data_IF_235739879240
#
_entry.id   IF_235739879240
#
_cell.length_a   1.000
_cell.length_b   1.000
_cell.length_c   1.000
_cell.angle_alpha   90.00
_cell.angle_beta   90.00
_cell.angle_gamma   90.00
#
_symmetry.space_group_name_H-M   'P 1'
#
loop_
_entity.id
_entity.type
_entity.pdbx_description
1 polymer ?
#
# COMPACT_ATOMS: atom_id res chain seq x y z
N UNK A 1 -27.94 7.81 2.15
CA UNK A 1 -26.18 8.08 2.56
C UNK A 1 -26.02 8.94 1.13
N UNK A 2 -25.83 10.24 1.80
CA UNK A 2 -24.93 11.20 0.68
C UNK A 2 -23.82 11.38 0.62
N UNK A 3 -23.99 11.44 -0.82
CA UNK A 3 -22.10 11.58 -1.61
C UNK A 3 -21.85 12.82 -2.25
N UNK A 4 -20.83 12.85 -2.13
CA UNK A 4 -20.17 14.56 -2.44
C UNK A 4 -19.08 13.85 -3.16
N UNK A 5 -19.19 14.61 -4.62
CA UNK A 5 -17.84 13.69 -5.95
C UNK A 5 -17.07 15.16 -5.78
N UNK A 6 -15.92 15.17 -5.42
CA UNK A 6 -14.94 16.13 -5.75
C UNK A 6 -14.31 16.45 -7.02
N UNK A 7 -14.26 17.00 -8.23
CA UNK A 7 -14.24 16.94 -9.46
C UNK A 7 -12.95 17.83 -9.73
N UNK A 8 -13.01 18.70 -9.03
CA UNK A 8 -11.93 20.04 -9.45
C UNK A 8 -10.58 20.24 -8.10
N UNK A 9 -9.29 20.27 -8.99
CA UNK A 9 -8.40 20.35 -7.98
C UNK A 9 -8.42 21.69 -6.73
N UNK A 10 -9.21 22.82 -7.13
CA UNK A 10 -9.51 23.50 -6.01
C UNK A 10 -10.60 23.17 -5.47
N UNK A 11 -11.64 22.40 -5.57
CA UNK A 11 -12.57 21.70 -4.75
C UNK A 11 -11.65 20.86 -3.79
N UNK A 12 -11.18 20.43 -4.21
CA UNK A 12 -9.93 19.12 -3.49
C UNK A 12 -9.42 19.61 -2.37
N UNK A 13 -8.20 20.58 -2.95
CA UNK A 13 -7.57 21.57 -2.03
C UNK A 13 -8.10 22.53 -1.10
N UNK A 14 -9.39 23.07 -1.29
CA UNK A 14 -10.25 23.35 -0.16
C UNK A 14 -10.82 23.12 1.08
N UNK A 15 -11.29 21.75 0.38
CA UNK A 15 -11.82 20.77 1.56
C UNK A 15 -10.70 19.84 1.69
N UNK A 16 -9.73 18.93 1.11
CA UNK A 16 -9.61 17.85 0.97
C UNK A 16 -8.24 18.36 1.84
N UNK A 17 -7.43 19.87 1.25
CA UNK A 17 -6.20 20.23 2.00
C UNK A 17 -6.87 21.16 2.72
N UNK A 18 -6.94 22.17 3.10
CA UNK A 18 -7.69 23.76 3.94
C UNK A 18 -8.29 23.36 4.91
N UNK A 19 -9.20 22.26 4.49
CA UNK A 19 -10.53 22.06 5.67
C UNK A 19 -10.47 20.40 6.13
N UNK A 20 -9.13 19.85 5.74
CA UNK A 20 -8.76 18.41 6.05
C UNK A 20 -8.96 17.84 7.42
N UNK A 21 -9.22 18.39 8.37
CA UNK A 21 -9.56 17.81 9.59
C UNK A 21 -10.76 17.25 9.92
N UNK A 22 -11.52 18.09 9.11
CA UNK A 22 -13.48 17.69 9.04
C UNK A 22 -13.47 16.63 8.06
N UNK A 23 -12.64 16.63 7.10
CA UNK A 23 -13.02 16.42 5.87
C UNK A 23 -12.23 15.12 5.13
N UNK A 24 -11.39 14.12 5.88
CA UNK A 24 -10.55 13.32 6.08
C UNK A 24 -10.88 12.50 6.52
N UNK A 25 -11.61 12.15 7.14
CA UNK A 25 -12.14 11.14 8.02
C UNK A 25 -12.66 9.77 7.61
N UNK A 26 -12.58 8.73 7.63
CA UNK A 26 -13.19 7.46 7.22
C UNK A 26 -14.33 7.51 7.42
N UNK A 27 -15.18 6.57 6.49
CA UNK A 27 -16.82 6.09 6.35
C UNK A 27 -16.45 4.90 7.16
N UNK A 28 -17.23 4.45 8.61
CA UNK A 28 -17.40 3.65 9.64
C UNK A 28 -17.89 2.07 8.67
N UNK A 29 -17.21 1.18 9.10
CA UNK A 29 -17.56 0.03 8.05
C UNK A 29 -17.71 -0.95 9.38
N UNK A 30 -19.51 -1.39 10.11
CA UNK A 30 -19.25 -2.44 10.91
C UNK A 30 -18.68 -3.94 10.56
N UNK A 31 -18.52 -4.54 9.48
CA UNK A 31 -17.71 -5.36 8.62
C UNK A 31 -16.63 -5.12 8.90
N UNK A 32 -15.27 -3.98 8.92
CA UNK A 32 -13.93 -4.18 9.76
C UNK A 32 -14.23 -4.15 11.00
N UNK A 33 -14.91 -3.20 11.67
CA UNK A 33 -14.94 -3.34 13.11
C UNK A 33 -15.37 -4.77 13.36
N UNK A 34 -16.25 -5.90 12.94
CA UNK A 34 -15.99 -7.02 13.12
C UNK A 34 -15.32 -7.64 13.17
N UNK A 35 -13.91 -7.76 11.91
CA UNK A 35 -13.06 -8.59 11.64
C UNK A 35 -12.10 -7.97 13.02
N UNK A 36 -12.33 -7.03 13.29
CA UNK A 36 -11.29 -6.91 14.20
C UNK A 36 -9.52 -6.30 14.11
N UNK A 37 -9.68 -6.33 12.61
CA UNK A 37 -8.44 -5.83 12.05
C UNK A 37 -8.71 -4.44 11.68
N UNK A 38 -7.54 -3.29 12.58
CA UNK A 38 -7.87 -2.18 12.62
C UNK A 38 -6.43 -1.79 11.71
N UNK A 39 -6.50 -1.52 10.73
CA UNK A 39 -5.39 -1.04 9.25
C UNK A 39 -5.72 0.77 9.47
N UNK A 40 -4.35 1.46 8.78
CA UNK A 40 -4.31 2.46 8.48
C UNK A 40 -5.60 2.96 7.56
N UNK A 41 -5.59 2.41 6.45
CA UNK A 41 -6.13 2.27 5.13
C UNK A 41 -8.01 2.67 5.38
N UNK A 42 -8.42 2.47 6.95
CA UNK A 42 -9.86 2.65 7.15
C UNK A 42 -10.27 3.01 8.13
N UNK A 43 -9.45 2.89 9.17
CA UNK A 43 -9.67 3.23 10.45
C UNK A 43 -9.90 5.13 10.49
N UNK A 44 -11.48 5.32 11.21
CA UNK A 44 -11.46 6.85 11.77
C UNK A 44 -10.59 7.65 12.45
N UNK A 45 -10.79 8.57 12.14
CA UNK A 45 -9.80 9.54 12.96
C UNK A 45 -9.66 9.42 14.09
N UNK A 46 -9.01 9.45 14.90
CA UNK A 46 -9.02 9.16 16.40
C UNK A 46 -7.54 8.97 17.13
N UNK A 47 -7.44 8.88 18.23
CA UNK A 47 -6.05 8.24 18.79
C UNK A 47 -5.54 7.27 18.20
N UNK A 48 -6.43 6.06 17.84
CA UNK A 48 -5.41 5.05 17.38
C UNK A 48 -4.87 5.38 15.46
N UNK A 49 -5.84 5.77 14.85
CA UNK A 49 -5.34 6.71 13.85
C UNK A 49 -4.26 7.31 13.67
N UNK A 50 -3.88 8.42 14.28
CA UNK A 50 -2.87 9.48 15.05
C UNK A 50 -1.62 8.32 15.76
N UNK A 51 -1.35 7.57 15.85
CA UNK A 51 -0.24 6.55 16.48
C UNK A 51 -0.23 5.86 14.98
N UNK A 52 -0.64 5.14 14.74
CA UNK A 52 -0.53 4.84 13.64
C UNK A 52 0.43 5.50 12.24
N UNK A 53 -0.51 6.78 12.06
CA UNK A 53 -0.07 7.79 11.18
C UNK A 53 1.54 8.55 11.54
N UNK A 54 1.66 8.40 12.74
CA UNK A 54 3.02 8.85 13.49
C UNK A 54 4.14 7.69 13.50
N UNK A 55 3.73 6.68 13.29
CA UNK A 55 4.53 5.80 13.81
C UNK A 55 5.23 4.98 11.93
N UNK A 56 4.60 5.01 11.55
CA UNK A 56 4.31 5.32 9.78
C UNK A 56 5.16 6.08 9.32
N UNK A 57 4.71 7.24 9.35
CA UNK A 57 5.91 8.92 9.03
C UNK A 57 6.90 8.65 9.78
N UNK A 58 6.99 8.23 10.66
CA UNK A 58 8.41 8.47 11.49
C UNK A 58 9.43 7.18 10.71
N UNK A 59 9.01 5.65 10.38
CA UNK A 59 10.12 4.98 9.71
C UNK A 59 9.65 5.13 8.06
N UNK A 60 8.66 5.53 7.62
CA UNK A 60 8.45 5.95 5.65
C UNK A 60 8.95 7.10 5.70
N UNK A 61 9.10 8.13 6.34
CA UNK A 61 9.69 9.94 5.64
C UNK A 61 11.05 9.47 4.57
N UNK A 62 10.92 10.50 4.05
CA UNK A 62 12.40 10.95 2.91
C UNK A 62 13.52 10.01 3.57
N UNK A 63 13.70 10.82 4.92
CA UNK A 63 14.79 10.50 5.54
C UNK A 63 15.22 8.82 6.07
N UNK A 64 14.24 8.20 6.01
CA UNK A 64 14.15 7.08 6.70
C UNK A 64 14.53 6.22 5.70
N UNK A 65 13.59 6.19 3.88
CA UNK A 65 14.10 5.52 3.16
C UNK A 65 15.26 5.12 2.56
N UNK A 66 16.25 5.81 2.38
CA UNK A 66 18.05 5.39 2.39
C UNK A 66 17.95 4.01 2.57
N UNK A 67 17.34 3.57 3.83
CA UNK A 67 17.69 2.21 4.59
C UNK A 67 17.57 1.02 3.42
N UNK A 68 16.01 1.09 2.82
CA UNK A 68 15.15 0.15 2.13
C UNK A 68 15.82 0.46 0.48
N UNK A 69 16.83 1.18 0.08
CA UNK A 69 17.11 1.08 -1.17
C UNK A 69 18.20 -0.21 -1.34
N UNK A 70 18.83 -0.57 -0.90
CA UNK A 70 19.80 -1.72 -1.02
C UNK A 70 18.59 -2.60 -1.23
N UNK A 71 18.05 -3.37 -0.87
CA UNK A 71 16.68 -3.99 -0.37
C UNK A 71 15.74 -4.05 -2.16
N UNK A 72 15.31 -2.83 -2.76
CA UNK A 72 14.56 -2.70 -3.46
C UNK A 72 15.72 -2.45 -4.98
N UNK A 73 17.04 -2.20 -4.70
CA UNK A 73 17.61 -2.47 -5.90
C UNK A 73 17.72 -3.94 -6.35
N UNK A 74 18.69 -5.03 -5.08
CA UNK A 74 18.41 -5.79 -5.34
C UNK A 74 17.80 -6.97 -5.94
N UNK A 75 16.36 -6.46 -5.56
CA UNK A 75 14.89 -7.66 -5.98
C UNK A 75 14.72 -7.20 -7.27
N UNK A 76 14.90 -5.66 -7.77
CA UNK A 76 14.42 -5.36 -9.04
C UNK A 76 15.68 -6.10 -9.97
N UNK A 77 16.97 -6.40 -9.44
CA UNK A 77 18.05 -6.80 -10.53
C UNK A 77 17.71 -8.07 -10.39
N UNK A 78 17.47 -9.16 -9.56
CA UNK A 78 16.55 -10.39 -9.66
C UNK A 78 15.87 -10.48 -10.77
N UNK A 79 14.69 -9.67 -10.68
CA UNK A 79 13.77 -9.72 -11.27
C UNK A 79 13.58 -9.52 -13.13
N UNK A 80 14.85 -8.55 -13.03
CA UNK A 80 15.74 -8.18 -14.04
C UNK A 80 16.08 -9.77 -15.17
N UNK A 81 16.64 -10.47 -14.09
CA UNK A 81 17.50 -11.54 -14.29
C UNK A 81 16.50 -13.05 -15.06
N UNK A 82 15.17 -12.91 -13.95
CA UNK A 82 14.17 -13.66 -14.11
C UNK A 82 13.63 -13.68 -15.28
N UNK A 83 12.69 -11.90 -15.55
CA UNK A 83 12.28 -11.88 -16.49
C UNK A 83 13.94 -12.07 -18.03
N UNK A 84 14.39 -11.68 -18.01
CA UNK A 84 15.63 -11.94 -19.18
C UNK A 84 15.39 -13.42 -19.36
N UNK A 85 14.53 -14.38 -18.65
CA UNK A 85 15.13 -15.69 -18.68
C UNK A 85 14.14 -16.44 -19.52
N UNK A 86 13.07 -15.80 -18.89
CA UNK A 86 11.44 -16.25 -19.08
C UNK A 86 10.36 -14.70 -19.21
N UNK A 87 10.45 -14.33 -20.58
CA UNK A 87 9.91 -12.82 -20.99
C UNK A 87 8.23 -13.00 -20.97
N UNK A 88 7.80 -14.25 -21.42
CA UNK A 88 6.26 -14.56 -21.66
C UNK A 88 5.81 -14.59 -20.29
N UNK A 89 6.55 -14.91 -19.41
CA UNK A 89 5.50 -14.85 -17.92
C UNK A 89 5.87 -13.31 -17.08
N UNK A 90 6.45 -12.33 -18.02
CA UNK A 90 6.42 -11.12 -16.99
C UNK A 90 5.59 -10.68 -16.13
N UNK A 91 4.26 -10.79 -16.45
CA UNK A 91 3.64 -10.55 -15.33
C UNK A 91 3.61 -11.03 -13.83
N UNK A 92 3.84 -12.00 -13.98
CA UNK A 92 3.54 -12.99 -12.74
C UNK A 92 5.49 -12.76 -12.12
N UNK A 93 6.35 -12.34 -12.97
CA UNK A 93 7.60 -12.01 -12.58
C UNK A 93 7.95 -10.35 -11.75
N UNK A 94 6.72 -9.44 -12.68
CA UNK A 94 6.48 -8.59 -11.45
C UNK A 94 6.16 -8.78 -10.13
N UNK A 95 4.64 -9.32 -10.00
CA UNK A 95 3.88 -10.06 -8.93
C UNK A 95 4.96 -10.16 -7.82
N UNK A 96 6.09 -11.24 -8.28
CA UNK A 96 6.78 -11.85 -7.59
C UNK A 96 7.56 -10.90 -6.52
N UNK A 97 8.10 -10.08 -8.12
CA UNK A 97 8.92 -8.82 -7.57
C UNK A 97 8.39 -7.78 -6.51
N UNK A 98 7.65 -7.98 -6.56
CA UNK A 98 6.52 -6.63 -5.49
C UNK A 98 6.23 -7.06 -4.74
N UNK A 99 5.94 -8.47 -4.42
CA UNK A 99 5.40 -9.32 -2.80
C UNK A 99 7.12 -9.47 -2.34
N UNK A 100 8.49 -9.62 -3.08
CA UNK A 100 9.50 -10.05 -2.34
C UNK A 100 9.81 -8.56 -1.57
N UNK A 101 9.82 -7.54 -2.84
CA UNK A 101 9.91 -6.21 -2.50
C UNK A 101 9.73 -5.90 -0.96
N UNK A 102 8.22 -5.94 -0.89
CA UNK A 102 7.38 -5.42 0.70
C UNK A 102 7.60 -6.23 1.51
N UNK A 103 7.89 -7.56 1.55
CA UNK A 103 7.79 -8.35 2.26
C UNK A 103 9.14 -8.51 3.15
N UNK A 104 10.01 -8.06 2.22
CA UNK A 104 11.27 -8.36 2.56
C UNK A 104 11.79 -6.79 3.77
N UNK A 105 11.44 -5.23 2.78
CA UNK A 105 11.05 -4.04 3.44
C UNK A 105 9.87 -4.22 4.98
N UNK A 106 8.77 -4.87 4.70
CA UNK A 106 8.35 -4.71 5.97
C UNK A 106 8.42 -6.27 7.21
N UNK A 107 9.15 -7.13 6.54
CA UNK A 107 9.10 -8.25 7.59
C UNK A 107 10.31 -9.04 7.35
N UNK A 108 11.20 -8.31 7.06
CA UNK A 108 12.54 -9.00 6.75
C UNK A 108 12.40 -10.52 6.12
N UNK A 109 11.19 -10.32 5.19
CA UNK A 109 11.16 -12.42 4.28
C UNK A 109 11.67 -11.75 3.18
N UNK A 110 12.74 -12.74 2.52
CA UNK A 110 13.66 -12.47 1.36
C UNK A 110 13.83 -14.00 0.31
N UNK A 111 13.25 -15.01 0.79
CA UNK A 111 13.39 -16.21 0.38
C UNK A 111 11.80 -16.34 -0.40
N UNK A 112 11.16 -15.97 -0.58
CA UNK A 112 9.34 -16.57 -1.32
C UNK A 112 10.10 -16.29 -2.67
N UNK A 113 10.20 -17.41 -3.39
CA UNK A 113 10.16 -18.13 -4.68
C UNK A 113 9.42 -18.19 -5.55
N UNK A 114 8.19 -18.01 -4.43
CA UNK A 114 7.08 -18.36 -6.03
C UNK A 114 5.62 -17.01 -5.36
N UNK A 115 4.27 -16.66 -5.64
CA UNK A 115 3.18 -16.22 -5.20
C UNK A 115 2.58 -16.91 -4.80
N UNK A 116 2.47 -18.04 -4.40
CA UNK A 116 2.14 -18.99 -4.03
C UNK A 116 2.17 -19.20 -2.61
N UNK A 117 3.60 -19.18 -2.26
CA UNK A 117 3.63 -18.69 -0.77
C UNK A 117 2.83 -18.94 0.31
N UNK A 118 2.86 -18.93 1.11
CA UNK A 118 1.77 -18.88 2.38
C UNK A 118 1.46 -17.55 3.11
N UNK A 119 2.98 -17.46 2.86
CA UNK A 119 3.33 -15.45 3.64
C UNK A 119 2.37 -14.81 2.63
N UNK A 120 2.59 -14.82 1.20
CA UNK A 120 2.01 -13.88 0.66
C UNK A 120 0.60 -14.41 0.39
N UNK A 121 0.42 -15.23 0.02
CA UNK A 121 -1.17 -15.67 0.38
C UNK A 121 -1.99 -15.38 1.53
N UNK A 122 -1.27 -15.23 2.68
CA UNK A 122 -1.58 -14.73 4.08
C UNK A 122 -1.86 -13.44 3.79
N UNK A 123 -1.17 -12.47 3.34
CA UNK A 123 -1.17 -11.13 3.36
C UNK A 123 -2.49 -10.46 2.27
N UNK A 124 -2.15 -11.62 1.44
CA UNK A 124 -2.86 -11.21 0.15
C UNK A 124 -4.33 -11.50 0.17
N UNK A 125 -4.81 -12.92 1.13
CA UNK A 125 -5.82 -12.94 1.86
C UNK A 125 -6.72 -11.83 2.68
N UNK A 126 -6.05 -11.35 3.55
CA UNK A 126 -6.09 -10.17 4.34
C UNK A 126 -6.70 -8.85 3.75
N UNK A 127 -6.03 -8.38 2.58
CA UNK A 127 -5.77 -7.32 1.83
C UNK A 127 -7.17 -7.65 0.60
N UNK A 128 -7.47 -8.61 0.48
CA UNK A 128 -9.05 -8.89 0.07
C UNK A 128 -9.98 -8.77 0.84
N UNK A 129 -9.84 -9.23 2.05
CA UNK A 129 -11.06 -9.37 3.17
C UNK A 129 -11.44 -8.02 3.38
N UNK A 130 -10.16 -7.28 3.71
CA UNK A 130 -10.46 -5.19 3.67
C UNK A 130 -11.32 -4.91 2.98
N UNK A 131 -10.40 -4.96 1.71
CA UNK A 131 -10.89 -4.55 0.97
C UNK A 131 -12.22 -4.72 0.24
N UNK A 132 -12.87 -6.46 0.31
CA UNK A 132 -14.09 -6.71 0.22
C UNK A 132 -15.59 -6.14 1.63
N UNK A 133 -14.91 -6.05 2.50
CA UNK A 133 -15.65 -5.71 3.74
C UNK A 133 -16.03 -3.69 4.04
N UNK A 134 -14.50 -3.18 3.08
CA UNK A 134 -14.99 -1.48 2.16
C UNK A 134 -16.02 -1.55 1.00
N UNK A 135 -16.58 -2.36 0.74
CA UNK A 135 -17.37 -2.07 -0.34
C UNK A 135 -18.74 -1.58 -0.31
N UNK A 136 -19.47 -0.73 -0.83
CA UNK A 136 -21.03 -0.17 -0.01
C UNK A 136 -21.59 -1.21 -0.07
N UNK A 137 -21.51 -2.25 -1.65
CA UNK A 137 -22.59 -3.08 -1.46
C UNK A 137 -23.14 -4.19 -0.01
N UNK A 138 -22.33 -4.20 0.47
CA UNK A 138 -22.11 -4.98 1.57
C UNK A 138 -22.39 -4.17 3.01
N UNK A 139 -22.70 -3.40 2.60
CA UNK A 139 -23.76 -2.24 3.76
C UNK A 139 -25.47 -3.22 4.06
N UNK A 140 -25.19 -3.94 4.92
CA UNK A 140 -26.42 -4.43 5.16
C UNK A 140 -27.26 -3.89 6.64
N UNK A 141 -27.96 -3.82 6.94
CA UNK A 141 -28.88 -3.66 8.25
C UNK A 141 -29.13 -4.80 8.32
N UNK A 142 -28.85 -4.81 9.86
CA UNK A 142 -28.62 -6.19 10.71
C UNK A 142 -29.85 -6.69 11.03
N UNK A 143 -31.22 -6.37 10.53
CA UNK A 143 -31.93 -7.24 10.81
C UNK A 143 -32.69 -7.79 9.40
N UNK A 144 -31.70 -8.44 8.31
CA UNK A 144 -31.89 -9.01 6.94
C UNK A 144 -31.69 -10.25 6.97
N UNK A 145 -32.77 -11.60 7.72
CA UNK A 145 -32.36 -12.97 7.44
C UNK A 145 -31.96 -13.88 7.05
N UNK A 146 -31.25 -13.18 5.32
CA UNK A 146 -30.15 -13.87 4.68
C UNK A 146 -28.83 -13.78 4.89
N UNK A 147 -28.59 -12.43 6.25
CA UNK A 147 -27.35 -12.22 6.19
C UNK A 147 -26.07 -13.14 7.04
N UNK A 148 -27.08 -14.19 7.85
CA UNK A 148 -26.53 -15.11 8.59
C UNK A 148 -24.74 -15.46 8.28
N UNK A 149 -25.24 -15.82 6.90
CA UNK A 149 -23.43 -16.56 6.21
C UNK A 149 -22.60 -15.34 5.96
N UNK A 150 -22.83 -13.72 5.72
CA UNK A 150 -21.86 -12.91 5.25
C UNK A 150 -21.63 -12.32 6.65
N UNK A 151 -22.16 -12.31 7.98
CA UNK A 151 -21.65 -12.12 9.17
C UNK A 151 -20.90 -13.23 9.52
N UNK A 152 -21.19 -14.45 9.64
CA UNK A 152 -19.94 -15.56 9.82
C UNK A 152 -18.66 -15.52 8.62
N UNK A 153 -19.18 -15.45 7.67
CA UNK A 153 -17.94 -15.52 6.71
C UNK A 153 -17.21 -13.79 7.09
N UNK A 154 -17.58 -12.70 7.41
CA UNK A 154 -16.75 -11.70 7.86
C UNK A 154 -16.08 -12.07 9.05
N UNK A 155 -17.19 -12.83 10.26
CA UNK A 155 -15.82 -13.00 11.42
C UNK A 155 -14.76 -14.21 11.15
N UNK A 156 -15.79 -14.78 10.47
CA UNK A 156 -14.45 -15.98 9.97
C UNK A 156 -13.29 -15.16 9.76
N UNK A 157 -13.34 -14.57 8.46
CA UNK A 157 -12.26 -13.58 8.20
C UNK A 157 -11.35 -12.99 9.25
N UNK A 158 -11.98 -12.35 9.65
CA UNK A 158 -11.35 -12.00 11.14
C UNK A 158 -10.64 -12.70 11.78
N UNK A 159 -11.21 -13.96 12.21
CA UNK A 159 -10.44 -14.98 12.73
C UNK A 159 -9.33 -15.46 12.21
N UNK A 160 -9.53 -15.80 10.73
CA UNK A 160 -8.35 -16.13 10.28
C UNK A 160 -7.28 -14.54 10.14
N UNK A 161 -7.10 -13.83 9.70
CA UNK A 161 -6.02 -13.32 9.47
C UNK A 161 -5.65 -12.93 10.72
N UNK A 162 -6.46 -12.42 12.26
CA UNK A 162 -6.06 -12.78 13.44
C UNK A 162 -4.98 -13.75 14.01
N UNK A 163 -5.10 -14.80 13.17
CA UNK A 163 -4.01 -15.82 13.66
C UNK A 163 -2.78 -16.19 12.59
N UNK A 164 -3.13 -15.57 11.21
CA UNK A 164 -2.30 -15.59 10.42
C UNK A 164 -1.18 -14.48 10.45
N UNK A 165 -1.45 -13.51 10.06
CA UNK A 165 -0.85 -11.95 10.21
C UNK A 165 0.22 -11.85 11.34
N UNK A 166 -0.29 -12.24 12.45
CA UNK A 166 0.77 -12.01 13.49
C UNK A 166 1.97 -12.86 13.73
N UNK A 167 1.77 -13.56 12.57
CA UNK A 167 3.10 -15.16 12.24
C UNK A 167 4.02 -14.32 11.74
N UNK A 168 3.80 -13.50 10.47
CA UNK A 168 4.64 -12.36 9.85
C UNK A 168 5.56 -11.51 10.98
N UNK A 169 4.45 -11.01 11.86
CA UNK A 169 5.45 -10.28 12.74
C UNK A 169 6.16 -11.05 14.18
N UNK A 170 6.11 -12.07 14.26
CA UNK A 170 6.53 -12.81 15.03
C UNK A 170 7.65 -13.41 14.46
N UNK A 171 8.05 -13.72 13.31
CA UNK A 171 8.87 -14.17 12.15
C UNK A 171 9.92 -13.26 12.88
N UNK A 172 9.61 -11.54 12.75
CA UNK A 172 10.68 -10.75 13.21
C UNK A 172 11.22 -10.57 14.34
N UNK A 173 10.39 -10.75 15.28
CA UNK A 173 10.43 -10.95 16.50
C UNK A 173 11.38 -11.92 17.14
N UNK A 174 10.99 -12.97 16.58
CA UNK A 174 12.19 -14.04 16.55
C UNK A 174 13.61 -13.64 16.24
N UNK A 175 13.64 -13.46 14.68
CA UNK A 175 15.08 -13.18 14.25
C UNK A 175 15.42 -11.73 15.30
N UNK A 176 14.87 -10.99 16.07
CA UNK A 176 15.44 -9.69 16.79
C UNK A 176 16.18 -10.37 17.86
N UNK A 177 15.29 -11.27 18.75
CA UNK A 177 15.71 -12.07 19.74
C UNK A 177 16.83 -12.57 19.61
N UNK A 178 17.04 -13.32 18.42
CA UNK A 178 18.32 -14.08 17.91
C UNK A 178 19.31 -13.55 17.36
N UNK A 179 19.48 -11.66 17.27
CA UNK A 179 20.21 -11.06 16.94
C UNK A 179 20.78 -10.72 15.34
N UNK A 180 19.71 -11.73 14.40
CA UNK A 180 19.86 -11.97 12.83
C UNK A 180 19.28 -11.38 12.36
N UNK A 181 17.85 -10.69 12.92
CA UNK A 181 17.44 -9.91 12.10
C UNK A 181 17.79 -8.42 11.36
N UNK A 182 17.24 -8.56 10.06
CA UNK A 182 17.80 -7.24 8.86
C UNK A 182 17.04 -6.09 9.58
N UNK A 183 17.20 -4.90 8.64
CA UNK A 183 16.91 -3.91 8.81
C UNK A 183 15.00 -3.76 8.34
N UNK A 184 14.06 -3.83 8.89
CA UNK A 184 12.28 -4.26 8.07
C UNK A 184 12.09 -2.91 9.07
N UNK A 185 10.40 -2.40 8.30
CA UNK A 185 9.60 -2.13 9.11
C UNK A 185 9.26 -2.46 10.69
N UNK A 186 9.33 -3.78 10.06
CA UNK A 186 8.53 -4.52 11.61
C UNK A 186 9.62 -4.52 12.75
N UNK A 187 11.17 -4.63 12.50
CA UNK A 187 12.02 -4.47 13.41
C UNK A 187 11.80 -2.87 13.78
N UNK A 188 11.85 -1.61 13.05
CA UNK A 188 11.88 -0.39 13.38
C UNK A 188 10.70 0.08 14.59
N UNK A 189 9.77 -0.73 14.17
CA UNK A 189 8.56 -0.88 15.03
C UNK A 189 8.75 -1.17 16.40
N UNK A 190 9.60 -2.79 16.46
CA UNK A 190 9.59 -3.46 17.83
C UNK A 190 10.49 -2.33 18.37
N UNK A 191 11.68 -1.58 18.24
CA UNK A 191 12.17 -0.72 18.61
C UNK A 191 11.30 0.36 19.75
N UNK A 192 10.60 1.00 18.90
CA UNK A 192 9.59 1.87 19.48
C UNK A 192 9.21 1.58 21.18
N UNK A 193 8.91 2.24 22.01
CA UNK A 193 9.11 1.79 23.44
C UNK A 193 7.19 2.12 23.55
N UNK A 194 6.46 1.42 24.59
CA UNK A 194 5.25 1.76 25.00
C UNK A 194 4.34 1.81 23.48
N UNK A 195 4.72 0.95 22.51
CA UNK A 195 3.34 1.24 21.39
C UNK A 195 2.78 -0.55 21.38
N UNK A 196 1.68 -0.22 21.64
CA UNK A 196 0.53 -1.80 21.76
C UNK A 196 0.99 -2.95 20.58
N UNK A 197 1.24 -3.79 20.55
CA UNK A 197 1.87 -4.66 19.75
C UNK A 197 0.65 -5.12 18.50
N UNK A 198 -0.68 -4.96 19.20
CA UNK A 198 -1.60 -5.35 17.93
C UNK A 198 -1.64 -4.26 16.96
N UNK A 199 -1.35 -2.84 17.28
CA UNK A 199 -1.20 -1.56 16.78
C UNK A 199 -0.06 -2.17 15.46
N UNK A 200 1.05 -2.23 15.85
CA UNK A 200 2.42 -2.50 15.18
C UNK A 200 1.98 -4.12 14.57
N UNK A 201 1.02 -4.86 14.48
CA UNK A 201 1.10 -5.97 13.68
C UNK A 201 -0.13 -5.28 12.20
N UNK A 202 -1.47 -4.70 12.68
CA UNK A 202 -2.15 -4.31 11.83
C UNK A 202 -1.30 -3.11 10.70
N UNK A 203 -0.90 -2.37 11.32
CA UNK A 203 0.10 -1.58 10.71
C UNK A 203 1.19 -1.75 9.51
N UNK A 204 1.79 -2.97 10.26
CA UNK A 204 2.45 -3.80 9.21
C UNK A 204 1.74 -4.48 7.89
N UNK A 205 0.59 -4.78 8.39
CA UNK A 205 -0.13 -5.59 7.66
C UNK A 205 -1.18 -4.58 6.63
N UNK A 206 -1.39 -3.02 6.88
CA UNK A 206 -1.30 -2.24 6.18
C UNK A 206 -0.46 -1.36 4.94
N UNK A 207 0.80 -1.35 5.44
CA UNK A 207 1.92 -1.39 4.35
C UNK A 207 1.92 -2.59 3.78
N UNK A 208 2.04 -3.62 3.63
CA UNK A 208 1.51 -4.32 2.85
C UNK A 208 0.71 -4.12 1.52
N UNK A 209 -0.53 -4.17 2.19
CA UNK A 209 -1.58 -3.64 1.21
C UNK A 209 -1.41 -2.73 0.50
N UNK A 210 -0.83 -1.67 1.39
CA UNK A 210 -0.78 -0.31 0.31
C UNK A 210 0.28 -0.50 -0.58
N UNK A 211 1.47 -1.11 -0.53
CA UNK A 211 2.58 -1.35 -1.63
C UNK A 211 2.82 -2.53 -2.62
N UNK A 212 1.65 -3.46 -2.52
CA UNK A 212 2.09 -4.49 -3.41
C UNK A 212 1.36 -4.53 -4.56
N UNK A 213 0.13 -4.64 -4.70
CA UNK A 213 -0.67 -4.06 -6.26
C UNK A 213 -0.62 -3.35 -6.65
N UNK A 214 -0.80 -1.99 -5.49
CA UNK A 214 -0.36 -0.42 -6.48
C UNK A 214 0.48 -0.76 -7.26
N UNK A 215 2.15 -1.37 -6.63
CA UNK A 215 2.96 -0.96 -7.13
C UNK A 215 3.24 -1.67 -8.83
N UNK A 216 2.49 -2.98 -8.50
CA UNK A 216 2.39 -3.71 -9.87
C UNK A 216 1.86 -3.26 -10.49
N UNK A 217 0.39 -2.75 -10.14
CA UNK A 217 -0.50 -1.72 -11.34
C UNK A 217 0.23 -1.49 -12.00
N UNK A 218 1.51 -0.48 -11.57
CA UNK A 218 1.89 0.92 -11.46
C UNK A 218 3.46 0.27 -12.73
N UNK A 219 4.05 -1.05 -12.75
CA UNK A 219 4.64 -1.55 -13.56
C UNK A 219 3.92 -1.69 -14.68
N UNK A 220 2.45 -3.11 -14.63
CA UNK A 220 2.32 -3.02 -15.64
C UNK A 220 1.77 -1.96 -16.45
N UNK A 221 1.22 -0.53 -15.82
CA UNK A 221 1.18 0.22 -16.69
C UNK A 221 2.11 0.86 -17.67
N UNK A 222 3.49 0.71 -16.55
CA UNK A 222 4.65 1.11 -17.52
C UNK A 222 4.92 0.60 -18.48
N UNK A 223 5.24 -0.87 -18.63
CA UNK A 223 5.28 -1.97 -19.64
C UNK A 223 4.10 -1.53 -20.99
N UNK A 224 3.32 -1.39 -20.64
CA UNK A 224 1.63 -1.02 -21.73
C UNK A 224 2.39 0.42 -22.31
N UNK A 225 2.70 1.21 -21.28
CA UNK A 225 3.00 2.86 -21.86
C UNK A 225 4.97 2.58 -23.05
N UNK A 226 5.62 1.49 -22.42
CA UNK A 226 6.33 1.60 -23.40
C UNK A 226 6.68 1.03 -24.53
N UNK A 227 5.29 -0.17 -24.64
CA UNK A 227 4.86 -0.73 -26.03
C UNK A 227 4.29 0.30 -26.56
N UNK A 228 3.05 1.08 -26.11
CA UNK A 228 2.49 2.00 -26.80
C UNK A 228 3.30 3.22 -27.15
N UNK A 229 4.89 4.06 -27.04
CA UNK A 229 5.16 4.73 -27.20
C UNK A 229 6.65 4.39 -27.45
N UNK A 230 6.73 3.81 -27.86
CA UNK A 230 8.51 3.72 -28.24
C UNK A 230 9.79 4.41 -28.49
N UNK A 231 8.88 5.79 -28.98
CA UNK A 231 10.21 6.97 -28.65
C UNK A 231 10.14 7.45 -27.50
N UNK A 232 9.34 7.45 -26.78
CA UNK A 232 9.67 7.67 -24.79
C UNK A 232 10.44 6.99 -24.44
N UNK A 233 10.14 5.39 -24.46
CA UNK A 233 11.29 4.42 -24.35
C UNK A 233 12.82 4.55 -24.41
N UNK A 234 13.01 5.11 -25.75
CA UNK A 234 14.35 4.90 -26.54
C UNK A 234 14.93 6.35 -26.27
N UNK A 235 14.31 7.78 -25.51
CA UNK A 235 14.84 8.36 -25.16
C UNK A 235 15.44 7.95 -23.31
N UNK A 236 13.95 7.46 -23.02
CA UNK A 236 14.85 6.70 -21.41
C UNK A 236 16.04 5.91 -21.34
N UNK A 237 16.29 4.63 -22.72
CA UNK A 237 17.05 4.22 -23.14
C UNK A 237 18.45 5.36 -22.86
N UNK A 238 18.39 6.31 -24.22
CA UNK A 238 19.75 7.43 -23.98
C UNK A 238 20.27 7.91 -23.10
N UNK A 239 18.94 8.23 -22.27
CA UNK A 239 19.35 9.18 -20.64
C UNK A 239 20.36 8.35 -20.11
N UNK A 240 20.01 7.20 -19.83
CA UNK A 240 20.42 6.08 -19.08
C UNK A 240 22.06 5.60 -19.73
N UNK A 241 21.67 5.58 -21.19
CA UNK A 241 23.07 4.94 -21.33
C UNK A 241 24.06 6.74 -21.33
N UNK A 242 23.67 7.73 -21.41
CA UNK A 242 24.33 8.95 -21.18
C UNK A 242 25.23 9.17 -20.25
N UNK A 243 24.45 8.64 -19.11
CA UNK A 243 24.32 9.14 -17.76
C UNK A 243 25.22 8.10 -16.63
N UNK A 244 25.01 7.00 -17.09
CA UNK A 244 25.15 5.67 -16.30
C UNK A 244 25.71 5.00 -16.95
N UNK A 245 26.13 5.15 -18.21
CA UNK A 245 26.72 4.47 -19.17
C UNK A 245 26.54 2.52 -19.63
N UNK A 246 27.54 1.72 -19.73
CA UNK A 246 26.70 0.61 -20.59
C UNK A 246 27.28 -0.31 -19.44
N UNK A 247 28.47 -0.06 -18.36
CA UNK A 247 29.32 -1.05 -17.62
C UNK A 247 28.66 -1.31 -16.32
N UNK A 248 27.24 -0.73 -16.31
CA UNK A 248 26.69 -1.01 -15.07
C UNK A 248 24.73 -0.87 -14.98
N UNK A 249 24.23 -1.38 -14.01
CA UNK A 249 23.23 -1.34 -14.06
C UNK A 249 22.53 0.28 -13.35
N UNK A 250 21.48 1.04 -13.52
CA UNK A 250 21.06 2.19 -13.19
C UNK A 250 20.97 1.57 -11.20
N UNK A 251 21.12 2.51 -10.43
CA UNK A 251 21.14 2.74 -9.13
C UNK A 251 20.66 4.15 -8.60
N UNK A 252 19.62 3.99 -7.44
CA UNK A 252 19.12 5.03 -6.47
C UNK A 252 19.93 6.31 -6.10
N UNK A 253 21.34 6.07 -6.58
CA UNK A 253 21.93 7.33 -6.30
C UNK A 253 22.32 7.85 -7.96
N UNK A 254 21.82 7.49 -8.74
CA UNK A 254 21.62 8.09 -10.04
C UNK A 254 20.50 8.96 -10.74
N UNK A 255 19.19 8.61 -9.92
CA UNK A 255 18.11 9.14 -9.47
C UNK A 255 18.03 10.35 -10.44
N UNK A 256 19.22 11.44 -9.27
CA UNK A 256 19.21 13.15 -9.15
C UNK A 256 19.30 13.46 -10.87
N UNK A 257 20.42 12.49 -11.51
CA UNK A 257 20.99 13.01 -12.83
C UNK A 257 20.03 11.83 -13.72
N UNK A 258 18.75 11.83 -13.38
CA UNK A 258 17.92 10.65 -14.67
C UNK A 258 16.42 11.64 -14.74
N UNK A 259 16.79 13.25 -15.26
CA UNK A 259 15.24 13.58 -14.73
C UNK A 259 14.72 13.62 -16.13
N UNK A 260 14.80 12.96 -17.52
CA UNK A 260 13.66 12.66 -18.20
C UNK A 260 13.23 10.67 -17.72
N UNK A 261 13.33 9.98 -17.23
CA UNK A 261 13.22 8.65 -16.21
C UNK A 261 12.64 9.37 -15.62
N UNK A 262 12.98 10.05 -14.28
CA UNK A 262 11.87 10.62 -13.46
C UNK A 262 10.62 11.33 -13.74
N UNK A 263 10.89 12.17 -14.94
CA UNK A 263 8.97 12.21 -15.26
C UNK A 263 8.11 11.54 -16.13
N UNK A 264 9.00 10.71 -17.02
CA UNK A 264 8.45 9.52 -17.46
C UNK A 264 7.71 8.14 -16.29
N UNK A 265 7.95 8.65 -15.37
CA UNK A 265 7.61 7.71 -13.76
C UNK A 265 6.26 8.63 -13.63
N UNK A 266 6.55 9.68 -13.29
CA UNK A 266 5.45 10.97 -13.43
C UNK A 266 4.29 11.10 -14.02
N UNK A 267 4.77 10.86 -15.22
CA UNK A 267 3.64 10.17 -16.47
C UNK A 267 2.86 9.08 -16.24
N UNK A 268 3.46 7.91 -16.12
CA UNK A 268 2.92 6.79 -15.96
C UNK A 268 2.00 6.90 -14.59
N UNK A 269 2.64 7.56 -13.31
CA UNK A 269 1.24 7.58 -12.24
C UNK A 269 -0.09 8.73 -12.94
N UNK A 270 0.31 9.63 -13.88
CA UNK A 270 -0.73 10.44 -14.39
C UNK A 270 -1.90 10.11 -15.02
N UNK A 271 -1.40 9.22 -15.78
CA UNK A 271 -1.54 8.55 -17.29
C UNK A 271 -2.61 7.27 -17.10
N UNK A 272 -1.93 6.60 -15.81
CA UNK A 272 -2.60 5.44 -15.43
C UNK A 272 -3.06 5.70 -13.68
N UNK A 273 -4.09 6.37 -13.57
CA UNK A 273 -4.26 6.96 -12.15
C UNK A 273 -4.58 5.12 -11.45
N UNK A 274 -3.73 4.54 -10.71
CA UNK A 274 -4.50 3.29 -10.44
C UNK A 274 -5.70 3.52 -8.94
N UNK A 275 -5.84 4.55 -8.75
CA UNK A 275 -7.17 4.59 -7.91
C UNK A 275 -7.64 5.83 -8.33
N UNK A 276 -8.64 5.80 -9.45
CA UNK A 276 -9.22 7.00 -10.13
C UNK A 276 -10.22 7.49 -8.73
N UNK A 277 -10.94 6.64 -8.28
CA UNK A 277 -11.61 6.94 -7.24
C UNK A 277 -11.05 6.84 -6.25
N UNK A 278 -10.48 7.58 -5.37
CA UNK A 278 -9.41 8.17 -4.10
C UNK A 278 -10.33 6.78 -2.94
N UNK A 279 -10.03 6.59 -1.61
CA UNK A 279 -10.87 6.02 -0.86
C UNK A 279 -11.96 7.18 -0.14
N UNK A 280 -12.80 6.65 -0.22
CA UNK A 280 -14.14 7.30 1.05
C UNK A 280 -13.92 7.89 1.48
N UNK A 281 -14.15 9.38 1.82
CA UNK A 281 -13.68 10.27 3.20
C UNK A 281 -15.02 10.52 3.77
N UNK A 282 -15.38 11.22 5.20
CA UNK A 282 -16.48 11.56 5.47
C UNK A 282 -16.39 12.67 5.99
N UNK A 283 -17.23 13.48 6.54
CA UNK A 283 -17.23 14.87 6.71
C UNK A 283 -17.55 14.19 8.52
N UNK A 284 -17.21 15.30 9.06
CA UNK A 284 -16.62 15.06 10.56
C UNK A 284 -17.99 16.12 11.33
N UNK A 285 -18.25 17.07 10.64
CA UNK A 285 -18.66 18.48 10.83
C UNK A 285 -19.15 19.16 9.28
N UNK A 286 -20.94 19.51 9.94
CA UNK A 286 -21.80 20.37 8.97
C UNK A 286 -20.61 21.64 8.66
N UNK A 287 -20.99 22.12 7.22
CA UNK A 287 -20.12 22.53 6.43
C UNK A 287 -20.85 23.51 5.42
N UNK A 288 -20.48 24.89 4.71
CA UNK A 288 -20.68 25.27 3.67
C UNK A 288 -19.78 25.35 2.72
N UNK A 289 -20.29 25.14 1.53
CA UNK A 289 -19.00 25.04 0.46
C UNK A 289 -19.60 25.46 -0.79
N UNK A 290 -19.41 27.00 -1.45
CA UNK A 290 -20.20 27.54 -2.79
C UNK A 290 -21.50 27.32 -2.83
N UNK A 291 -22.32 27.45 -1.55
CA UNK A 291 -24.18 27.41 -1.96
C UNK A 291 -24.48 26.23 -1.67
N UNK A 292 -23.52 25.20 -1.49
CA UNK A 292 -23.48 23.62 -1.13
C UNK A 292 -23.32 23.80 0.51
N UNK A 293 -24.52 22.42 1.44
CA UNK A 293 -24.13 22.71 2.46
C UNK A 293 -24.39 20.88 2.81
N UNK A 294 -22.78 20.43 2.82
CA UNK A 294 -23.02 19.01 2.74
C UNK A 294 -22.70 19.21 4.52
N UNK A 295 -23.91 18.08 5.04
CA UNK A 295 -24.31 18.01 6.66
C UNK A 295 -23.44 16.46 6.97
N UNK A 296 -23.04 16.32 7.74
CA UNK A 296 -22.05 15.15 8.41
C UNK A 296 -23.09 14.02 8.84
N UNK A 297 -23.54 13.39 7.77
CA UNK A 297 -24.12 12.18 8.52
C UNK A 297 -23.58 11.58 9.89
N UNK A 298 -24.37 11.57 10.58
CA UNK A 298 -23.72 10.81 12.24
C UNK A 298 -24.20 8.94 11.88
#
# INVERSE_FOLDING_TARGET
MSVLVLSSYRSMQDLLGNRGSIYSDRPRSSLIDMMGTGNLGSEAFGPSWNLQRKLFHQHMNKGALPQYFPTVEQESRRCLRRLHRNPENWMDELRLNTARVILGVTYDIWDVESTDDERVTAVNKFVRHVSSALTPVRRIPPWVPWLGNEIRLVSAWGEEDRTTIPRLFNHVKVQKNAGTARQSFVLSLLEEDATDERTMIWLAASMYGGGAETTLGLLHAFVLAMVLHPDAQRKVQHEIERVVGSERLPGIQDRGSLPYVENLIREVVRWWSLMPIALGRRLMEDDEYKGLQPYALV
#
